data_IF_565440130114
#
_entry.id   IF_565440130114
#
_cell.length_a   1.000
_cell.length_b   1.000
_cell.length_c   1.000
_cell.angle_alpha   90.00
_cell.angle_beta   90.00
_cell.angle_gamma   90.00
#
_symmetry.space_group_name_H-M   'P 1'
#
loop_
_entity.id
_entity.type
_entity.pdbx_description
1 polymer ?
#
# COMPACT_ATOMS: atom_id res chain seq x y z
N UNK A 1 13.90 -39.83 -11.77
CA UNK A 1 13.53 -39.11 -11.03
C UNK A 1 13.09 -39.82 -9.85
N UNK A 2 13.47 -39.89 -8.59
CA UNK A 2 12.67 -40.14 -7.50
C UNK A 2 11.52 -39.17 -6.85
N UNK A 3 11.19 -39.65 -5.75
CA UNK A 3 9.55 -38.94 -5.03
C UNK A 3 10.08 -37.88 -4.88
N UNK A 4 11.60 -37.67 -3.81
CA UNK A 4 11.84 -36.56 -3.59
C UNK A 4 12.46 -35.24 -4.21
N UNK A 5 13.23 -35.68 -5.37
CA UNK A 5 13.24 -35.11 -6.59
C UNK A 5 12.19 -33.84 -7.27
N UNK A 6 10.88 -34.85 -7.29
CA UNK A 6 9.71 -34.36 -7.78
C UNK A 6 9.01 -33.46 -6.79
N UNK A 7 8.88 -33.73 -5.45
CA UNK A 7 8.53 -32.87 -4.32
C UNK A 7 9.12 -31.65 -4.24
N UNK A 8 10.76 -31.85 -4.97
CA UNK A 8 11.42 -30.48 -4.45
C UNK A 8 11.40 -29.42 -5.70
N UNK A 9 11.09 -29.80 -7.19
CA UNK A 9 10.80 -29.58 -8.49
C UNK A 9 9.60 -28.73 -8.25
N UNK A 10 8.45 -29.30 -7.36
CA UNK A 10 7.33 -28.88 -7.32
C UNK A 10 7.13 -27.42 -6.56
N UNK A 11 8.41 -27.36 -5.37
CA UNK A 11 7.80 -26.90 -4.34
C UNK A 11 8.62 -25.44 -4.62
N UNK A 12 9.71 -25.76 -5.48
CA UNK A 12 10.68 -24.72 -6.51
C UNK A 12 9.28 -23.97 -7.67
N UNK A 13 8.45 -24.48 -8.20
CA UNK A 13 7.59 -24.24 -9.46
C UNK A 13 6.75 -23.36 -8.55
N UNK A 14 6.04 -24.07 -7.48
CA UNK A 14 5.03 -23.11 -6.43
C UNK A 14 5.54 -21.99 -6.12
N UNK A 15 7.02 -21.91 -5.34
CA UNK A 15 7.32 -20.84 -4.79
C UNK A 15 7.67 -19.46 -6.46
N UNK A 16 8.05 -19.61 -7.33
CA UNK A 16 8.39 -18.91 -8.27
C UNK A 16 7.03 -18.28 -8.92
N UNK A 17 5.97 -19.27 -8.88
CA UNK A 17 4.78 -18.73 -9.32
C UNK A 17 4.37 -17.73 -8.13
N UNK A 18 4.51 -17.98 -6.74
CA UNK A 18 3.96 -16.93 -5.68
C UNK A 18 4.63 -15.72 -5.78
N UNK A 19 6.28 -15.91 -6.22
CA UNK A 19 6.92 -14.45 -6.14
C UNK A 19 6.45 -13.72 -7.27
N UNK A 20 5.99 -14.19 -8.70
CA UNK A 20 5.75 -13.79 -9.62
C UNK A 20 4.25 -13.53 -9.64
N UNK A 21 3.42 -13.73 -8.90
CA UNK A 21 1.78 -13.36 -8.67
C UNK A 21 1.86 -12.52 -8.11
N UNK A 22 2.48 -12.25 -6.80
CA UNK A 22 2.91 -11.01 -5.68
C UNK A 22 4.14 -9.61 -6.27
N UNK A 23 4.51 -9.95 -7.42
CA UNK A 23 5.19 -8.73 -7.82
C UNK A 23 4.07 -8.06 -8.69
N UNK A 24 3.29 -8.80 -9.46
CA UNK A 24 2.68 -8.57 -10.45
C UNK A 24 1.77 -7.74 -9.76
N UNK A 25 0.58 -7.95 -8.45
CA UNK A 25 -0.15 -7.30 -7.71
C UNK A 25 0.37 -5.94 -6.85
N UNK A 26 1.76 -6.08 -6.81
CA UNK A 26 2.50 -4.70 -6.37
C UNK A 26 2.71 -4.40 -7.74
N UNK A 27 3.46 -4.33 -8.59
CA UNK A 27 3.30 -3.13 -9.74
C UNK A 27 2.21 -2.76 -10.30
N UNK A 28 0.79 -3.54 -10.51
CA UNK A 28 -0.08 -2.99 -10.67
C UNK A 28 -0.76 -1.96 -9.52
N UNK A 29 -0.83 -2.05 -8.28
CA UNK A 29 -1.54 -1.39 -7.58
C UNK A 29 -0.08 -0.28 -7.57
N UNK A 30 0.63 -0.10 -7.74
CA UNK A 30 1.94 1.09 -7.58
C UNK A 30 1.51 1.79 -8.91
N UNK A 31 0.92 1.09 -10.34
CA UNK A 31 0.74 2.03 -11.31
C UNK A 31 -0.76 3.10 -10.99
N UNK A 32 -1.40 2.39 -10.25
CA UNK A 32 -2.63 3.17 -9.43
C UNK A 32 -2.38 4.22 -8.68
N UNK A 33 -0.77 4.76 -8.31
CA UNK A 33 -1.19 6.01 -7.14
C UNK A 33 -0.82 6.70 -7.60
N UNK A 34 -1.62 7.86 -6.89
CA UNK A 34 -2.12 8.93 -6.70
C UNK A 34 -1.33 9.88 -6.14
N UNK A 35 -1.14 9.75 -5.22
CA UNK A 35 -0.35 10.85 -3.93
C UNK A 35 1.20 10.61 -3.59
N UNK A 36 2.10 11.28 -4.06
CA UNK A 36 3.41 11.14 -3.72
C UNK A 36 3.45 11.10 -2.27
N UNK A 37 5.08 10.69 -1.41
CA UNK A 37 5.47 10.72 -0.11
C UNK A 37 5.88 12.36 0.22
N UNK A 38 5.22 12.78 1.24
CA UNK A 38 5.35 14.13 1.20
C UNK A 38 3.69 14.41 1.24
N UNK A 39 2.87 14.41 0.76
CA UNK A 39 1.61 14.50 0.47
C UNK A 39 0.96 14.09 1.47
N UNK A 40 -0.22 15.55 1.87
CA UNK A 40 -1.33 15.11 2.67
C UNK A 40 -2.66 15.10 2.69
N UNK A 41 -3.41 13.41 2.54
CA UNK A 41 -4.23 13.37 2.38
C UNK A 41 -5.18 12.83 3.15
N UNK A 42 -6.06 12.78 2.86
CA UNK A 42 -7.97 13.13 4.08
C UNK A 42 -8.93 11.63 3.46
N UNK A 43 -9.06 10.35 3.75
CA UNK A 43 -10.41 9.49 3.05
C UNK A 43 -11.73 9.89 3.91
N UNK A 44 -12.79 9.47 3.33
CA UNK A 44 -14.39 9.81 3.58
C UNK A 44 -14.32 9.37 5.27
N UNK A 45 -13.62 8.68 5.76
CA UNK A 45 -13.80 8.30 7.54
C UNK A 45 -13.23 9.36 7.94
N UNK A 46 -12.43 10.01 7.43
CA UNK A 46 -11.36 11.56 8.20
C UNK A 46 -10.58 11.25 9.33
N UNK A 47 -9.64 9.79 8.67
CA UNK A 47 -8.22 9.77 8.74
C UNK A 47 -7.17 10.57 7.65
N UNK A 48 -6.43 11.84 8.46
CA UNK A 48 -5.34 12.38 8.00
C UNK A 48 -4.34 11.96 8.32
N UNK A 49 -3.25 11.63 6.87
CA UNK A 49 -2.21 11.23 6.84
C UNK A 49 -0.77 12.17 6.14
N UNK A 50 0.08 12.36 6.42
CA UNK A 50 1.13 12.53 5.75
C UNK A 50 1.92 11.58 5.16
N UNK A 51 1.64 11.04 3.72
CA UNK A 51 1.99 9.60 3.20
C UNK A 51 4.01 10.07 3.37
N UNK A 52 4.34 8.49 3.99
CA UNK A 52 6.04 8.53 4.55
C UNK A 52 6.45 7.18 3.59
N UNK A 53 5.25 6.06 2.94
CA UNK A 53 5.82 5.11 2.30
C UNK A 53 4.34 4.19 1.89
N UNK A 54 4.66 3.89 0.85
CA UNK A 54 3.56 2.56 0.25
C UNK A 54 3.37 1.76 0.74
N UNK A 55 2.37 0.98 0.31
CA UNK A 55 2.24 -0.46 0.36
C UNK A 55 1.15 -0.96 -0.86
N UNK A 56 0.60 -2.50 -0.64
CA UNK A 56 -0.55 -2.50 -1.64
C UNK A 56 -1.41 -3.65 -0.25
N UNK A 57 -2.64 -3.02 -1.14
CA UNK A 57 -3.48 -4.08 -0.29
C UNK A 57 -4.32 -4.73 -1.50
N UNK A 58 -4.75 -5.98 -1.41
CA UNK A 58 -5.41 -7.02 -1.74
C UNK A 58 -6.65 -7.46 -1.19
N UNK A 59 -7.61 -7.58 -1.81
CA UNK A 59 -9.25 -7.46 -1.27
C UNK A 59 -9.72 -8.14 -2.80
N UNK A 60 -11.02 -8.68 -2.47
CA UNK A 60 -12.04 -9.33 -3.71
C UNK A 60 -11.69 -8.70 -4.89
N UNK A 61 -11.22 -8.06 -5.27
CA UNK A 61 -10.98 -7.39 -6.85
C UNK A 61 -9.75 -7.07 -7.22
N UNK A 62 -9.02 -5.66 -7.45
CA UNK A 62 -8.00 -5.31 -7.72
C UNK A 62 -7.53 -4.97 -6.56
N UNK A 63 -5.46 -5.28 -7.08
CA UNK A 63 -4.87 -4.65 -5.97
C UNK A 63 -5.25 -3.19 -6.01
N UNK A 64 -5.04 -2.88 -4.59
CA UNK A 64 -5.17 -0.94 -4.13
C UNK A 64 -3.81 -0.91 -4.03
N UNK A 65 -3.34 0.35 -4.21
CA UNK A 65 -2.06 1.34 -3.51
C UNK A 65 -2.66 1.68 -1.96
N UNK A 66 -2.04 1.45 -1.25
CA UNK A 66 -2.38 1.83 0.68
C UNK A 66 -1.28 3.04 0.36
N UNK A 67 -1.31 3.81 1.04
CA UNK A 67 -0.89 4.96 2.05
C UNK A 67 -0.60 4.93 3.10
N UNK A 68 0.74 4.83 3.20
CA UNK A 68 0.91 4.76 5.19
C UNK A 68 2.10 6.06 5.31
N UNK A 69 0.72 6.70 6.70
CA UNK A 69 1.99 7.74 6.94
C UNK A 69 1.65 7.98 8.07
N UNK A 70 2.51 9.12 9.01
CA UNK A 70 1.83 9.68 10.63
C UNK A 70 1.04 10.19 10.34
N UNK A 71 -0.62 9.60 11.21
CA UNK A 71 -1.33 10.58 10.94
C UNK A 71 -1.95 12.26 11.74
N UNK A 72 -2.43 13.46 10.90
CA UNK A 72 -2.64 14.56 11.51
C UNK A 72 -3.59 14.54 12.26
N UNK A 73 -3.30 15.71 13.07
CA UNK A 73 -4.97 16.74 13.71
C UNK A 73 -5.54 17.24 12.70
N UNK A 74 -6.43 17.92 13.03
CA UNK A 74 -7.39 18.52 11.95
C UNK A 74 -7.02 19.98 11.22
N UNK A 75 -5.75 20.27 12.33
CA UNK A 75 -4.78 21.52 11.74
C UNK A 75 -3.59 21.15 11.21
N UNK A 76 -3.36 19.90 10.85
CA UNK A 76 -2.70 19.07 10.16
C UNK A 76 -1.19 19.06 10.85
N UNK A 77 -1.29 19.14 12.34
CA UNK A 77 -0.46 19.17 13.13
C UNK A 77 -0.33 17.07 13.44
N UNK A 78 0.71 16.76 13.93
CA UNK A 78 1.04 15.58 14.24
C UNK A 78 0.25 15.29 15.61
N UNK A 79 -0.32 13.86 15.50
CA UNK A 79 -0.70 13.47 16.90
C UNK A 79 0.21 13.71 17.92
N UNK A 80 -0.07 13.81 18.99
CA UNK A 80 1.00 13.62 20.28
C UNK A 80 1.26 12.34 20.34
N UNK A 81 0.85 11.60 19.97
CA UNK A 81 1.02 9.76 20.40
C UNK A 81 2.02 9.26 19.19
N UNK A 82 2.01 10.04 17.97
CA UNK A 82 2.96 9.69 16.58
C UNK A 82 2.06 8.49 15.60
N UNK A 83 0.51 8.51 16.06
CA UNK A 83 -0.13 7.59 15.69
C UNK A 83 0.69 7.04 14.04
N UNK A 84 0.56 5.91 13.54
CA UNK A 84 0.37 5.92 12.00
C UNK A 84 -0.84 5.50 11.30
N UNK A 85 -1.27 6.08 10.42
CA UNK A 85 -2.12 5.47 9.79
C UNK A 85 -1.91 4.90 8.42
N UNK A 86 -3.12 4.50 8.06
CA UNK A 86 -3.03 3.61 6.63
C UNK A 86 -4.27 4.49 5.53
N UNK A 87 -4.31 4.69 4.50
CA UNK A 87 -5.35 4.58 3.93
C UNK A 87 -5.38 3.86 2.24
N UNK A 88 -6.60 3.34 2.27
CA UNK A 88 -6.35 1.95 1.63
C UNK A 88 -7.15 2.92 0.09
N UNK A 89 -6.27 2.24 -0.52
CA UNK A 89 -6.99 3.10 -2.42
C UNK A 89 -6.88 4.60 -2.65
N UNK A 90 -7.70 4.92 -3.60
CA UNK A 90 -7.80 6.50 -4.27
C UNK A 90 -8.93 6.72 -4.32
N UNK A 91 -10.32 6.18 -3.82
CA UNK A 91 -11.32 6.38 -3.92
C UNK A 91 -12.00 6.73 -2.35
N UNK A 92 -12.90 8.01 -2.75
CA UNK A 92 -13.04 8.67 -1.27
C UNK A 92 -12.26 9.61 -0.80
N UNK A 93 -10.58 9.65 -1.47
CA UNK A 93 -9.31 10.33 -0.84
C UNK A 93 -9.19 11.73 -1.57
N UNK A 94 -9.02 12.70 -0.39
CA UNK A 94 -8.39 14.02 -1.03
C UNK A 94 -6.86 14.67 -0.69
N UNK A 95 -7.01 15.00 -1.26
CA UNK A 95 -5.35 15.95 -1.59
C UNK A 95 -5.52 17.15 -0.98
N UNK A 96 -5.19 17.16 0.83
CA UNK A 96 -5.41 18.25 1.61
C UNK A 96 -3.94 19.06 1.22
N UNK A 97 -2.69 19.04 1.20
CA UNK A 97 -1.76 19.56 0.69
C UNK A 97 -0.41 18.65 -0.04
N UNK A 98 0.53 19.04 -1.46
CA UNK A 98 0.80 18.70 -1.89
C UNK A 98 2.80 18.67 -1.70
N UNK A 99 3.29 17.84 -1.64
CA UNK A 99 4.33 18.24 -1.51
C UNK A 99 5.38 18.80 -2.04
N UNK A 100 6.15 19.50 -1.34
CA UNK A 100 6.55 20.75 -1.60
C UNK A 100 6.17 21.98 -1.78
N UNK A 101 4.43 21.79 -1.62
CA UNK A 101 3.89 22.95 -1.32
C UNK A 101 4.04 24.03 -0.02
#
# INVERSE_FOLDING_TARGET
MTELDYKHKMQVIETEYLQAKKQLYIDYATSQRKYKVGDIIKNDNGTTIEVQRYGASVSFSLPKPTYIGRELRKDLVPKKNGDIGTIYGNEGVELLKGAGS
#
